data_IF_469666438717
#
_entry.id   IF_469666438717
#
_cell.length_a   1.000
_cell.length_b   1.000
_cell.length_c   1.000
_cell.angle_alpha   90.00
_cell.angle_beta   90.00
_cell.angle_gamma   90.00
#
_symmetry.space_group_name_H-M   'P 1'
#
loop_
_entity.id
_entity.type
_entity.pdbx_description
1 polymer ?
#
# COMPACT_ATOMS: atom_id res chain seq x y z
N UNK A 1 10.86 -17.49 -10.35
CA UNK A 1 9.82 -17.47 -11.05
C UNK A 1 10.34 -16.06 -12.21
N UNK A 2 10.38 -16.29 -13.28
CA UNK A 2 10.35 -14.94 -14.52
C UNK A 2 9.53 -13.82 -14.01
N UNK A 3 9.46 -12.48 -14.07
CA UNK A 3 8.48 -12.04 -14.12
C UNK A 3 8.37 -11.11 -15.14
N UNK A 4 7.34 -11.13 -15.78
CA UNK A 4 7.55 -10.46 -17.12
C UNK A 4 7.22 -8.78 -16.99
N UNK A 5 7.85 -8.18 -17.66
CA UNK A 5 7.20 -6.28 -17.85
C UNK A 5 6.23 -6.07 -17.84
N UNK A 6 5.14 -6.49 -18.19
CA UNK A 6 3.96 -6.60 -18.28
C UNK A 6 3.38 -7.03 -16.56
N UNK A 7 3.53 -7.75 -15.97
CA UNK A 7 3.82 -7.85 -14.59
C UNK A 7 3.98 -6.81 -13.43
N UNK A 8 4.85 -6.09 -14.12
CA UNK A 8 5.73 -4.63 -13.29
C UNK A 8 4.94 -4.16 -13.70
N UNK A 9 4.52 -3.96 -14.86
CA UNK A 9 3.42 -2.74 -15.55
C UNK A 9 2.05 -2.94 -14.73
N UNK A 10 1.55 -4.37 -14.67
CA UNK A 10 0.12 -4.07 -13.46
C UNK A 10 0.56 -3.61 -12.10
N UNK A 11 2.01 -4.45 -11.70
CA UNK A 11 2.33 -3.89 -10.10
C UNK A 11 2.09 -2.21 -10.16
N UNK A 12 2.75 -1.78 -11.05
CA UNK A 12 2.61 -0.16 -11.17
C UNK A 12 1.43 0.66 -11.23
N UNK A 13 0.59 -0.02 -11.96
CA UNK A 13 -0.95 0.36 -11.91
C UNK A 13 -1.40 0.21 -10.63
N UNK A 14 -1.39 -0.91 -10.12
CA UNK A 14 -1.70 -1.33 -8.69
C UNK A 14 -1.54 -0.02 -7.60
N UNK A 15 -0.15 0.20 -7.67
CA UNK A 15 0.57 0.99 -6.96
C UNK A 15 0.29 2.36 -7.47
N UNK A 16 -0.52 2.65 -8.40
CA UNK A 16 -0.34 4.26 -8.88
C UNK A 16 0.62 4.99 -8.92
N UNK A 17 1.75 4.03 -9.30
CA UNK A 17 3.02 4.53 -9.86
C UNK A 17 3.13 4.57 -11.72
N UNK A 18 3.90 5.99 -11.97
CA UNK A 18 3.70 5.75 -13.18
C UNK A 18 5.49 5.70 -13.66
N UNK A 19 5.67 4.29 -14.31
CA UNK A 19 6.85 4.20 -14.50
C UNK A 19 7.12 4.33 -16.42
N UNK A 20 8.68 4.73 -16.46
CA UNK A 20 9.25 4.68 -17.34
C UNK A 20 9.82 3.34 -18.22
N UNK A 21 10.24 3.69 -19.45
CA UNK A 21 10.41 2.16 -19.59
C UNK A 21 11.64 1.71 -19.05
N UNK A 22 12.36 2.39 -18.76
CA UNK A 22 13.77 2.24 -18.31
C UNK A 22 13.97 2.15 -16.70
N UNK A 23 12.97 2.37 -16.03
CA UNK A 23 12.65 1.73 -14.71
C UNK A 23 11.43 0.93 -14.78
N UNK A 24 10.69 0.08 -15.84
CA UNK A 24 10.36 -1.33 -15.92
C UNK A 24 11.60 -1.87 -16.21
N UNK A 25 12.77 -2.33 -16.98
CA UNK A 25 13.19 -2.99 -16.93
C UNK A 25 14.36 -3.18 -16.12
N UNK A 26 14.43 -1.74 -15.20
CA UNK A 26 15.28 -2.34 -14.03
C UNK A 26 14.88 -3.21 -12.55
N UNK A 27 13.44 -2.62 -12.57
CA UNK A 27 12.85 -3.04 -11.48
C UNK A 27 12.28 -4.23 -11.96
N UNK A 28 11.95 -4.89 -13.17
CA UNK A 28 11.76 -6.31 -13.45
C UNK A 28 12.94 -7.02 -12.93
N UNK A 29 14.38 -6.67 -12.95
CA UNK A 29 15.58 -7.67 -12.48
C UNK A 29 15.44 -7.77 -10.83
N UNK A 30 14.91 -6.11 -10.61
CA UNK A 30 15.65 -6.24 -8.84
C UNK A 30 13.93 -6.64 -8.17
N UNK A 31 12.86 -6.87 -9.19
CA UNK A 31 11.72 -7.87 -7.81
C UNK A 31 12.07 -9.31 -8.36
N UNK A 32 12.44 -9.56 -9.35
CA UNK A 32 12.79 -11.55 -9.57
C UNK A 32 14.16 -11.47 -8.25
N UNK A 33 15.12 -10.21 -8.26
CA UNK A 33 16.40 -10.92 -7.09
C UNK A 33 15.77 -10.48 -6.27
N UNK A 34 14.57 -9.83 -5.52
CA UNK A 34 14.07 -10.19 -4.19
C UNK A 34 12.83 -11.28 -4.23
N UNK A 35 12.37 -11.04 -4.98
CA UNK A 35 11.35 -12.68 -4.82
C UNK A 35 12.54 -13.74 -4.81
N UNK A 36 13.47 -14.03 -5.72
CA UNK A 36 14.51 -15.03 -5.70
C UNK A 36 14.86 -14.93 -3.80
N UNK A 37 15.44 -13.96 -3.05
CA UNK A 37 15.67 -13.82 -2.18
C UNK A 37 14.33 -14.55 -1.12
N UNK A 38 13.47 -14.20 -0.95
CA UNK A 38 12.12 -14.37 -0.35
C UNK A 38 12.07 -15.61 -0.40
N UNK A 39 12.06 -16.49 -1.83
CA UNK A 39 11.41 -17.79 -1.65
C UNK A 39 12.31 -18.85 -0.96
N UNK A 40 13.27 -18.68 -0.29
CA UNK A 40 13.84 -18.78 1.02
C UNK A 40 13.03 -19.12 1.86
N UNK A 41 12.01 -18.89 2.40
CA UNK A 41 10.91 -18.75 3.47
C UNK A 41 10.04 -20.46 3.00
N UNK A 42 10.16 -20.67 1.53
CA UNK A 42 9.56 -22.44 1.47
C UNK A 42 10.17 -23.17 1.43
N UNK A 43 11.29 -22.92 2.29
CA UNK A 43 12.53 -24.20 2.10
C UNK A 43 11.79 -24.71 4.35
N UNK A 44 10.95 -23.64 4.84
CA UNK A 44 11.00 -23.78 6.16
C UNK A 44 9.62 -24.40 6.67
N UNK A 45 9.71 -25.43 7.55
CA UNK A 45 8.63 -26.19 8.43
C UNK A 45 7.94 -24.89 8.78
N UNK A 46 6.78 -24.39 8.56
CA UNK A 46 5.92 -23.54 9.39
C UNK A 46 4.67 -24.09 9.48
N UNK A 47 4.54 -25.19 9.66
CA UNK A 47 2.87 -26.06 10.00
C UNK A 47 2.32 -25.99 11.35
N UNK A 48 3.58 -25.89 12.05
CA UNK A 48 3.14 -25.82 13.57
C UNK A 48 3.16 -24.53 13.86
N UNK A 49 3.56 -23.66 12.88
CA UNK A 49 4.01 -22.17 13.78
C UNK A 49 2.61 -21.44 13.20
N UNK A 50 1.56 -20.76 14.44
CA UNK A 50 1.30 -19.50 14.21
C UNK A 50 1.62 -18.13 13.76
N UNK A 51 0.86 -17.72 12.73
CA UNK A 51 1.12 -16.59 12.50
C UNK A 51 1.39 -15.25 13.53
N UNK A 52 2.02 -14.21 13.36
CA UNK A 52 2.15 -13.37 14.25
C UNK A 52 1.32 -12.20 13.69
N UNK A 53 0.37 -11.73 13.99
CA UNK A 53 -0.70 -10.58 13.70
C UNK A 53 -0.18 -9.01 14.49
N UNK A 54 0.44 -9.35 15.50
CA UNK A 54 0.12 -7.99 16.25
C UNK A 54 1.90 -8.28 17.26
N UNK A 55 2.72 -7.12 17.42
CA UNK A 55 3.99 -7.12 18.36
C UNK A 55 2.82 -7.19 19.44
N UNK A 56 1.73 -6.80 20.15
CA UNK A 56 0.96 -6.84 21.41
C UNK A 56 -0.41 -7.49 21.56
N UNK A 57 -0.03 -8.00 22.35
CA UNK A 57 -1.06 -9.17 22.93
C UNK A 57 -2.39 -8.50 22.53
N UNK A 58 -2.86 -9.54 21.91
CA UNK A 58 -4.50 -9.06 21.31
C UNK A 58 -5.26 -8.56 22.78
N UNK A 59 -5.15 -9.03 24.08
CA UNK A 59 -5.66 -8.68 25.34
C UNK A 59 -5.80 -7.26 25.67
N UNK A 60 -4.92 -6.29 25.06
CA UNK A 60 -4.87 -5.18 25.20
C UNK A 60 -5.75 -4.35 24.14
N UNK A 61 -6.42 -5.01 23.64
CA UNK A 61 -7.48 -4.32 22.53
C UNK A 61 -8.74 -3.47 23.30
N UNK A 62 -8.78 -1.95 23.29
CA UNK A 62 -9.59 -1.93 23.84
C UNK A 62 -10.30 -0.73 23.27
N UNK A 63 -11.97 -0.73 23.19
CA UNK A 63 -13.12 -0.30 21.70
C UNK A 63 -12.96 1.47 22.63
N UNK A 64 -12.50 2.07 21.42
CA UNK A 64 -13.13 3.74 21.75
C UNK A 64 -14.43 3.54 22.38
N UNK A 65 -14.19 4.99 22.90
CA UNK A 65 -15.83 5.75 23.73
C UNK A 65 -16.40 5.84 22.61
N UNK A 66 -17.74 5.82 22.61
CA UNK A 66 -18.41 6.06 22.09
C UNK A 66 -18.96 7.97 22.43
N UNK A 67 -17.87 8.57 21.84
CA UNK A 67 -17.91 9.96 22.04
C UNK A 67 -18.28 11.05 20.67
N UNK A 68 -18.72 11.92 20.67
CA UNK A 68 -18.77 12.72 19.25
C UNK A 68 -17.55 13.92 19.76
N UNK A 69 -16.73 13.91 18.60
CA UNK A 69 -15.58 14.81 18.49
C UNK A 69 -15.51 15.82 17.55
N UNK A 70 -15.69 17.22 17.82
CA UNK A 70 -16.07 17.86 16.89
C UNK A 70 -14.85 18.47 15.92
N UNK A 71 -15.24 17.63 14.07
CA UNK A 71 -13.73 17.74 13.69
C UNK A 71 -13.54 19.15 13.32
N UNK A 72 -12.01 19.29 13.03
CA UNK A 72 -11.73 21.00 13.30
C UNK A 72 -11.92 21.35 11.64
N UNK A 73 -12.35 22.74 10.92
CA UNK A 73 -12.16 22.82 9.76
C UNK A 73 -10.97 22.84 9.12
N UNK A 74 -9.91 23.34 9.87
CA UNK A 74 -8.57 23.53 9.37
C UNK A 74 -7.76 22.60 9.28
N UNK A 75 -8.45 21.18 9.54
CA UNK A 75 -7.81 19.93 9.11
C UNK A 75 -7.63 19.72 7.47
N UNK A 76 -7.85 20.33 6.28
CA UNK A 76 -8.08 20.29 5.34
C UNK A 76 -7.16 21.67 4.98
N UNK A 77 -6.52 21.89 5.53
CA UNK A 77 -5.22 23.01 5.12
C UNK A 77 -4.23 22.66 4.36
N UNK A 78 -3.81 21.17 4.31
CA UNK A 78 -2.26 20.94 3.86
C UNK A 78 -3.10 20.28 2.26
N UNK A 79 -4.25 20.52 2.29
CA UNK A 79 -4.74 20.02 0.79
C UNK A 79 -4.10 20.65 -0.20
N UNK A 80 -3.51 20.02 -1.62
CA UNK A 80 -2.52 20.85 -2.36
C UNK A 80 -3.79 21.67 -3.27
N UNK A 81 -5.00 21.37 -3.47
CA UNK A 81 -6.06 22.66 -4.00
C UNK A 81 -7.46 22.56 -2.80
N UNK A 82 -7.65 24.01 -2.52
CA UNK A 82 -8.91 24.00 -1.40
C UNK A 82 -9.99 24.99 -2.44
N UNK A 83 -11.17 25.08 -2.32
CA UNK A 83 -12.45 25.95 -3.18
C UNK A 83 -13.04 25.47 -2.36
N UNK A 84 -13.25 26.94 -1.45
CA UNK A 84 -14.69 27.03 -0.02
C UNK A 84 -13.92 25.97 1.26
N UNK A 85 -14.89 25.34 0.98
CA UNK A 85 -14.71 24.04 2.62
C UNK A 85 -14.42 22.88 2.34
N UNK A 86 -14.12 22.92 0.58
CA UNK A 86 -13.85 21.66 -0.03
C UNK A 86 -11.88 21.38 -0.21
N UNK A 87 -11.65 20.13 -0.57
CA UNK A 87 -10.82 19.88 -1.15
C UNK A 87 -11.02 19.06 -2.87
N UNK A 88 -10.47 20.00 -3.08
CA UNK A 88 -10.43 19.73 -4.61
C UNK A 88 -9.46 18.48 -5.51
N UNK A 89 -10.15 17.69 -6.13
CA UNK A 89 -9.47 16.43 -6.93
C UNK A 89 -10.22 16.22 -8.52
N UNK A 90 -9.22 15.37 -8.84
CA UNK A 90 -10.02 15.31 -10.04
C UNK A 90 -11.34 14.62 -10.41
N UNK A 91 -11.93 15.37 -11.45
CA UNK A 91 -13.31 14.29 -12.15
C UNK A 91 -13.24 13.11 -11.53
N UNK A 92 -13.90 11.94 -10.74
CA UNK A 92 -13.45 10.77 -10.92
C UNK A 92 -14.33 9.76 -11.90
N UNK A 93 -15.60 10.29 -12.81
CA UNK A 93 -15.86 10.00 -13.94
C UNK A 93 -15.81 11.16 -14.75
N UNK A 94 -15.59 10.38 -16.32
CA UNK A 94 -16.14 11.33 -17.60
C UNK A 94 -17.15 10.24 -17.57
N UNK A 95 -18.39 11.86 -17.71
CA UNK A 95 -19.62 11.30 -18.20
C UNK A 95 -19.36 11.77 -19.75
#
# INVERSE_FOLDING_TARGET
MKFSKEEVEKLANLAKLKLSDQEIDLYQKQVEDILAYVDKINKLNLADIKESLSGIDNNDLKPRSDKVEVSDPQSIKQAGQLKDDYMVAPKVFDI
#
